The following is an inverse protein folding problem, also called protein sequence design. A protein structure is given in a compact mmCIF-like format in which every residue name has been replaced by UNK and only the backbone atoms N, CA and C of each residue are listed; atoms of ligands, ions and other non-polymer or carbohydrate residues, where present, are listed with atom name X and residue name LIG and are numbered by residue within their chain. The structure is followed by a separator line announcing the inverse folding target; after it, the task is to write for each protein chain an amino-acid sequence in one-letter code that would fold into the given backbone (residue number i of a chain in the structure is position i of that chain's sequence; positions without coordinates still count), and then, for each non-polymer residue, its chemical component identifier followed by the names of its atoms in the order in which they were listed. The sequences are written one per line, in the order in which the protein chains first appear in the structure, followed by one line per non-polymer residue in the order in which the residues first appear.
data_IF_413397282430
#
_entry.id   IF_413397282430
#
_cell.length_a   1.000
_cell.length_b   1.000
_cell.length_c   1.000
_cell.angle_alpha   90.00
_cell.angle_beta   90.00
_cell.angle_gamma   90.00
#
_symmetry.space_group_name_H-M   'P 1'
#
loop_
_entity.id
_entity.type
_entity.pdbx_description
1 polymer ?
#
# COMPACT_ATOMS: atom_id res chain seq x y z
N UNK A 1 28.79 5.31 3.31
CA UNK A 1 28.05 6.94 3.69
C UNK A 1 27.04 6.70 2.74
N UNK A 2 25.80 5.88 2.89
CA UNK A 2 24.78 4.94 2.19
C UNK A 2 23.54 5.15 3.05
N UNK A 3 23.59 5.86 4.33
CA UNK A 3 21.86 6.72 4.77
C UNK A 3 21.06 6.56 4.06
N UNK A 4 20.33 4.95 3.27
CA UNK A 4 19.37 5.94 2.43
C UNK A 4 18.12 5.50 4.21
N UNK A 5 17.46 6.41 4.43
CA UNK A 5 16.68 6.63 5.28
C UNK A 5 15.41 5.75 4.59
N UNK A 6 14.99 5.08 5.38
CA UNK A 6 13.90 4.21 4.95
C UNK A 6 12.33 5.17 5.52
N UNK A 7 12.18 5.94 4.73
CA UNK A 7 11.00 6.27 4.86
C UNK A 7 9.77 5.18 4.29
N UNK A 8 9.73 4.40 5.29
CA UNK A 8 8.51 3.83 5.36
C UNK A 8 7.24 5.31 5.46
N UNK A 9 6.67 5.34 4.32
CA UNK A 9 5.80 6.72 4.01
C UNK A 9 4.39 5.91 4.72
N UNK A 10 3.90 5.92 6.11
CA UNK A 10 2.77 5.35 6.56
C UNK A 10 1.78 6.66 5.44
N UNK A 11 1.49 6.46 4.16
CA UNK A 11 0.22 7.02 4.20
C UNK A 11 -1.06 6.30 4.34
N UNK A 12 -1.40 6.78 5.41
CA UNK A 12 -2.91 6.88 5.58
C UNK A 12 -3.42 8.01 5.04
N UNK A 13 -3.94 7.48 3.54
CA UNK A 13 -5.25 8.49 2.97
C UNK A 13 -6.13 8.16 3.47
N UNK A 14 -6.70 8.68 4.86
CA UNK A 14 -8.24 8.86 5.11
C UNK A 14 -8.62 9.90 4.26
N UNK A 15 -9.87 8.78 4.09
CA UNK A 15 -10.78 9.74 3.34
C UNK A 15 -11.18 9.66 1.93
N UNK A 16 -11.53 8.68 1.20
CA UNK A 16 -12.45 8.73 -0.19
C UNK A 16 -10.95 8.11 -1.30
N UNK A 17 -10.59 6.84 -1.28
CA UNK A 17 -10.00 5.80 -2.68
C UNK A 17 -10.83 6.29 -3.89
N UNK A 18 -10.20 6.46 -4.45
CA UNK A 18 -11.02 6.24 -5.75
C UNK A 18 -11.26 5.08 -6.28
N UNK A 19 -12.11 4.88 -6.98
CA UNK A 19 -12.84 3.49 -7.74
C UNK A 19 -11.92 2.39 -7.93
N UNK A 20 -10.36 3.35 -8.95
CA UNK A 20 -9.48 2.41 -9.50
C UNK A 20 -8.28 3.63 -9.00
N UNK A 21 -7.31 2.29 -8.49
CA UNK A 21 -6.16 3.12 -7.92
C UNK A 21 -4.92 2.28 -8.62
N UNK A 22 -4.04 3.10 -9.27
CA UNK A 22 -2.50 2.87 -9.69
C UNK A 22 -1.80 2.66 -8.62
N UNK A 23 -1.41 1.14 -8.08
CA UNK A 23 -0.35 1.03 -7.95
C UNK A 23 1.30 0.61 -8.49
N UNK A 24 2.27 1.92 -8.09
CA UNK A 24 3.41 1.79 -8.53
C UNK A 24 4.21 0.72 -8.77
N UNK A 25 5.23 0.12 -9.23
CA UNK A 25 5.47 -1.07 -9.96
C UNK A 25 7.00 -1.48 -8.72
N UNK A 26 7.28 -0.47 -7.79
CA UNK A 26 7.82 -1.07 -6.77
C UNK A 26 7.41 -0.87 -5.86
N UNK A 27 5.95 -1.00 -5.47
CA UNK A 27 5.07 -1.12 -4.45
C UNK A 27 4.46 -2.23 -3.98
N UNK A 28 3.42 -2.40 -2.73
CA UNK A 28 2.94 -3.40 -2.33
C UNK A 28 1.47 -2.30 -1.04
N UNK A 29 0.14 -1.90 -1.74
CA UNK A 29 -0.95 -1.39 -0.71
C UNK A 29 -1.03 -2.04 -0.17
N UNK A 30 -1.42 -2.11 1.36
CA UNK A 30 -2.01 -3.04 2.12
C UNK A 30 -3.65 -2.35 2.49
N UNK A 31 -4.65 -3.14 2.34
CA UNK A 31 -5.84 -2.50 2.09
C UNK A 31 -5.93 -2.97 3.33
N UNK A 32 -7.16 -2.45 3.92
CA UNK A 32 -7.99 -2.38 4.87
C UNK A 32 -9.46 -2.30 4.89
N UNK A 33 -10.53 -2.87 5.55
CA UNK A 33 -12.17 -3.12 4.91
C UNK A 33 -12.39 -3.11 6.82
N UNK A 34 -13.22 -1.90 6.57
CA UNK A 34 -14.20 -1.91 8.10
C UNK A 34 -13.22 -2.33 9.41
N UNK A 35 -11.62 -1.25 9.16
CA UNK A 35 -10.78 -1.78 10.41
C UNK A 35 -10.21 -3.47 10.25
N UNK A 36 -10.46 -3.90 9.22
CA UNK A 36 -9.66 -5.14 9.34
C UNK A 36 -9.02 -5.34 8.12
N UNK A 37 -7.61 -5.94 8.02
CA UNK A 37 -7.06 -6.45 7.32
C UNK A 37 -7.83 -7.12 5.83
N UNK A 38 -7.60 -6.58 4.80
CA UNK A 38 -8.37 -7.33 3.79
C UNK A 38 -7.66 -7.93 3.00
N UNK A 39 -6.81 -7.27 2.02
CA UNK A 39 -5.76 -8.12 1.10
C UNK A 39 -4.49 -6.69 0.90
N UNK A 40 -3.32 -7.39 0.20
CA UNK A 40 -2.33 -6.81 -0.37
C UNK A 40 -2.47 -6.23 -2.06
N UNK A 41 -2.29 -4.99 -2.03
CA UNK A 41 -2.31 -5.17 -4.07
C UNK A 41 -1.15 -5.05 -3.88
N UNK A 42 -0.61 -5.79 -5.66
CA UNK A 42 0.67 -5.82 -5.96
C UNK A 42 0.66 -4.47 -7.22
N UNK A 43 1.62 -4.04 -7.88
CA UNK A 43 2.06 -3.62 -8.62
C UNK A 43 1.02 -3.76 -9.60
N UNK A 44 0.05 -3.16 -10.14
CA UNK A 44 -0.85 -2.31 -11.30
C UNK A 44 -1.88 -2.22 -11.03
N UNK A 45 -3.27 -2.22 -11.46
CA UNK A 45 -4.11 -1.73 -11.52
C UNK A 45 -4.99 -2.11 -10.47
N UNK A 46 -5.25 -1.00 -8.92
CA UNK A 46 -6.36 -2.06 -7.88
C UNK A 46 -7.67 -1.11 -8.19
N UNK A 47 -8.76 -2.54 -8.05
CA UNK A 47 -10.12 -1.67 -7.98
C UNK A 47 -10.61 -1.77 -6.26
N UNK A 48 -11.10 -1.00 -5.61
CA UNK A 48 -11.15 -0.74 -4.24
C UNK A 48 -12.90 -0.04 -4.18
N UNK A 49 -13.55 -0.04 -3.48
CA UNK A 49 -14.52 0.21 -3.23
C UNK A 49 -14.62 1.49 -2.36
N UNK A 50 -14.98 2.42 -2.91
CA UNK A 50 -15.10 3.94 -1.77
C UNK A 50 -15.49 3.86 -0.46
N UNK A 51 -15.19 4.57 0.58
CA UNK A 51 -16.22 4.50 1.79
C UNK A 51 -15.94 3.32 2.73
N UNK A 52 -15.49 1.97 1.91
CA UNK A 52 -15.32 0.50 2.77
C UNK A 52 -14.12 0.01 2.69
N UNK A 53 -13.05 0.26 1.38
CA UNK A 53 -11.81 0.07 1.78
C UNK A 53 -10.86 1.69 1.78
N UNK A 54 -9.66 0.99 2.48
CA UNK A 54 -8.94 2.16 2.60
C UNK A 54 -6.94 1.51 2.92
N UNK A 55 -6.66 2.25 2.27
CA UNK A 55 -5.07 2.19 2.20
C UNK A 55 -4.25 2.55 2.96
N UNK A 56 -4.03 1.54 4.08
CA UNK A 56 -3.20 2.13 4.94
C UNK A 56 -1.15 1.94 5.21
N UNK A 57 -0.40 0.80 4.66
CA UNK A 57 0.81 0.69 4.50
C UNK A 57 1.10 0.45 2.73
N UNK A 58 2.44 0.65 2.78
CA UNK A 58 2.91 0.79 1.43
C UNK A 58 4.46 0.39 1.59
N UNK A 59 4.70 -1.26 1.28
CA UNK A 59 6.00 -1.75 1.35
C UNK A 59 6.44 -1.61 0.01
N UNK A 60 7.84 -1.27 0.13
CA UNK A 60 8.49 -1.48 -1.21
C UNK A 60 8.73 -2.49 -1.67
N UNK A 61 8.69 -3.25 -2.31
CA UNK A 61 9.15 -5.16 -2.95
C UNK A 61 10.11 -5.14 -2.57
N UNK A 62 11.61 -4.13 -2.65
CA UNK A 62 12.95 -4.79 -2.46
C UNK A 62 13.12 -5.03 -0.54
N UNK A 63 12.12 -4.78 0.08
CA UNK A 63 12.20 -4.87 1.44
C UNK A 63 11.55 -6.47 1.78
N UNK A 64 10.54 -6.68 0.92
CA UNK A 64 10.03 -8.31 1.33
C UNK A 64 10.98 -8.92 0.96
N UNK A 65 12.14 -8.75 0.11
CA UNK A 65 12.98 -10.19 -0.46
C UNK A 65 14.28 -9.94 0.29
N UNK A 66 14.57 -9.19 1.50
CA UNK A 66 15.87 -9.56 2.69
C UNK A 66 15.55 -10.05 3.63
N UNK A 67 14.36 -10.87 3.88
CA UNK A 67 14.63 -12.07 4.87
C UNK A 67 15.34 -12.87 4.40
N UNK A 68 16.58 -13.43 4.34
CA UNK A 68 17.50 -14.77 4.05
C UNK A 68 18.75 -14.80 4.06
#
# INVERSE_FOLDING_TARGET
MVHSRQHVVHFRKGGFNTIINIVPQQEAWVVERMGRFHKILEPGVAILIPFVDNIQYIHTLKEMTIEI
#
